data_IF_857407911135
#
_entry.id   IF_857407911135
#
_cell.length_a   1.000
_cell.length_b   1.000
_cell.length_c   1.000
_cell.angle_alpha   90.00
_cell.angle_beta   90.00
_cell.angle_gamma   90.00
#
_symmetry.space_group_name_H-M   'P 1'
#
loop_
_entity.id
_entity.type
_entity.pdbx_description
1 polymer ?
#
# COMPACT_ATOMS: atom_id res chain seq x y z
N UNK A 1 18.83 -67.68 -57.62
CA UNK A 1 20.36 -67.01 -58.10
C UNK A 1 20.98 -66.22 -57.72
N UNK A 2 22.18 -65.97 -57.23
CA UNK A 2 22.77 -65.64 -56.54
C UNK A 2 22.94 -63.97 -56.91
N UNK A 3 23.13 -62.64 -56.00
CA UNK A 3 24.00 -61.68 -56.37
C UNK A 3 24.14 -61.06 -54.81
N UNK A 4 25.41 -60.48 -54.93
CA UNK A 4 26.44 -60.08 -53.59
C UNK A 4 26.32 -59.15 -52.80
N UNK A 5 26.46 -58.93 -51.85
CA UNK A 5 26.56 -57.66 -51.31
C UNK A 5 27.15 -56.26 -51.62
N UNK A 6 27.33 -55.47 -50.74
CA UNK A 6 28.25 -53.59 -50.86
C UNK A 6 28.21 -53.69 -49.74
N UNK A 7 28.93 -53.09 -48.32
CA UNK A 7 28.88 -52.76 -47.37
C UNK A 7 29.63 -51.24 -47.69
N UNK A 8 28.64 -50.02 -47.96
CA UNK A 8 29.38 -49.03 -47.57
C UNK A 8 29.18 -47.79 -46.26
N UNK A 9 29.96 -48.07 -45.40
CA UNK A 9 29.61 -47.70 -44.33
C UNK A 9 29.94 -45.97 -44.11
N UNK A 10 28.40 -45.94 -43.93
CA UNK A 10 28.56 -44.09 -43.91
C UNK A 10 28.76 -43.29 -42.52
N UNK A 11 29.31 -42.45 -42.71
CA UNK A 11 29.98 -41.47 -41.73
C UNK A 11 28.38 -40.51 -41.71
N UNK A 12 28.01 -40.95 -40.04
CA UNK A 12 26.88 -39.78 -39.56
C UNK A 12 27.39 -38.27 -39.42
N UNK A 13 27.00 -37.33 -40.05
CA UNK A 13 27.62 -36.11 -39.98
C UNK A 13 27.31 -35.67 -38.57
N UNK A 14 26.74 -36.92 -37.54
CA UNK A 14 26.46 -36.39 -35.94
C UNK A 14 27.74 -36.08 -35.64
N UNK A 15 28.56 -37.09 -35.32
CA UNK A 15 29.90 -36.92 -34.86
C UNK A 15 30.94 -36.13 -34.64
N UNK A 16 30.88 -35.77 -36.05
CA UNK A 16 31.72 -34.13 -36.51
C UNK A 16 30.81 -33.17 -35.46
N UNK A 17 29.60 -32.66 -35.20
CA UNK A 17 28.92 -31.62 -34.29
C UNK A 17 29.24 -32.01 -32.83
N UNK A 18 29.16 -33.52 -32.82
CA UNK A 18 29.44 -33.66 -31.39
C UNK A 18 31.26 -33.53 -30.77
N UNK A 19 32.08 -33.68 -31.30
CA UNK A 19 33.58 -33.27 -31.82
C UNK A 19 33.46 -31.74 -31.64
N UNK A 20 33.07 -31.22 -32.00
CA UNK A 20 32.67 -29.62 -32.26
C UNK A 20 32.73 -28.91 -31.36
N UNK A 21 31.27 -29.39 -30.20
CA UNK A 21 30.30 -28.69 -29.33
C UNK A 21 31.75 -28.81 -28.24
N UNK A 22 32.09 -29.96 -28.02
CA UNK A 22 33.34 -30.54 -26.68
C UNK A 22 34.30 -29.78 -27.08
N UNK A 23 34.86 -29.13 -27.99
CA UNK A 23 35.91 -28.52 -28.14
C UNK A 23 35.64 -26.79 -27.36
N UNK A 24 34.38 -26.70 -27.75
CA UNK A 24 34.29 -25.27 -27.87
C UNK A 24 33.85 -24.79 -26.31
N UNK A 25 33.25 -25.95 -25.34
CA UNK A 25 32.94 -25.95 -24.33
C UNK A 25 34.30 -25.86 -23.15
N UNK A 26 35.48 -26.70 -24.00
CA UNK A 26 36.16 -26.59 -23.01
C UNK A 26 37.12 -25.50 -22.97
N UNK A 27 37.09 -24.52 -24.20
CA UNK A 27 38.33 -23.36 -24.51
C UNK A 27 37.58 -22.14 -23.52
N UNK A 28 36.21 -22.22 -23.52
CA UNK A 28 35.34 -21.31 -22.36
C UNK A 28 35.44 -21.57 -20.90
N UNK A 29 35.98 -22.76 -20.52
CA UNK A 29 36.25 -23.24 -18.95
C UNK A 29 37.51 -22.72 -18.76
N UNK A 30 38.83 -23.18 -19.79
CA UNK A 30 40.30 -22.77 -19.43
C UNK A 30 40.46 -21.25 -19.68
N UNK A 31 39.37 -20.48 -20.61
CA UNK A 31 39.35 -18.56 -20.18
C UNK A 31 39.27 -18.26 -19.36
N UNK A 32 37.78 -19.16 -18.70
CA UNK A 32 37.14 -18.53 -17.10
C UNK A 32 38.47 -18.95 -15.99
N UNK A 33 38.80 -20.47 -16.22
CA UNK A 33 40.25 -19.77 -15.16
C UNK A 33 41.55 -19.52 -15.28
N UNK A 34 41.53 -18.78 -16.24
CA UNK A 34 42.86 -17.97 -16.88
C UNK A 34 42.17 -16.60 -15.71
N UNK A 35 41.23 -16.14 -16.24
CA UNK A 35 40.39 -14.82 -16.19
C UNK A 35 40.69 -14.54 -14.13
N UNK A 36 40.49 -15.93 -13.79
CA UNK A 36 40.55 -15.90 -12.05
C UNK A 36 41.24 -16.16 -11.65
N UNK A 37 42.77 -16.31 -11.97
CA UNK A 37 44.08 -16.56 -11.57
C UNK A 37 44.32 -14.93 -11.77
N UNK A 38 44.72 -13.99 -12.82
CA UNK A 38 45.01 -12.92 -12.90
C UNK A 38 44.53 -11.60 -12.07
N UNK A 39 43.20 -11.96 -11.86
CA UNK A 39 42.41 -10.47 -11.10
C UNK A 39 42.26 -11.43 -9.55
N UNK A 40 43.41 -10.60 -8.17
CA UNK A 40 43.31 -10.66 -7.07
C UNK A 40 41.86 -10.64 -6.31
N UNK A 41 41.29 -11.21 -5.36
CA UNK A 41 40.03 -11.13 -4.74
C UNK A 41 40.92 -9.99 -3.72
N UNK A 42 40.23 -9.18 -3.18
CA UNK A 42 40.06 -8.14 -2.40
C UNK A 42 40.21 -9.29 -0.70
N UNK A 43 41.12 -9.17 0.33
CA UNK A 43 41.33 -9.44 1.27
C UNK A 43 39.83 -9.47 1.82
N UNK A 44 39.38 -10.45 2.58
CA UNK A 44 38.24 -10.58 3.20
C UNK A 44 39.03 -10.10 4.60
N UNK A 45 38.86 -8.97 5.56
CA UNK A 45 39.12 -8.67 7.01
C UNK A 45 38.41 -9.92 7.53
N UNK A 46 38.42 -10.03 8.74
CA UNK A 46 38.12 -10.95 9.55
C UNK A 46 37.45 -10.21 11.03
N UNK A 47 36.21 -10.07 11.07
CA UNK A 47 35.79 -8.79 12.14
C UNK A 47 36.24 -9.14 13.17
N UNK A 48 36.40 -10.59 13.91
CA UNK A 48 36.80 -10.93 14.91
C UNK A 48 38.13 -11.13 15.02
N UNK A 49 39.41 -10.09 15.21
CA UNK A 49 40.57 -10.18 16.04
C UNK A 49 40.43 -9.13 17.41
N UNK A 50 40.67 -9.75 18.89
CA UNK A 50 40.68 -8.84 19.67
C UNK A 50 41.87 -8.14 19.76
N UNK A 51 41.96 -7.00 19.98
CA UNK A 51 43.20 -6.19 20.70
C UNK A 51 43.98 -5.54 19.57
N UNK A 52 44.20 -4.16 19.64
CA UNK A 52 45.35 -2.70 20.10
C UNK A 52 43.84 -1.73 20.49
N UNK A 53 44.43 -1.33 21.62
CA UNK A 53 44.44 0.00 22.41
C UNK A 53 45.23 1.35 21.50
N UNK A 54 44.60 1.98 20.96
CA UNK A 54 45.96 3.32 20.37
C UNK A 54 44.65 4.65 20.82
N UNK A 55 45.25 5.41 21.54
CA UNK A 55 44.79 6.77 21.55
C UNK A 55 44.91 7.96 20.68
N UNK A 56 43.85 8.75 20.59
CA UNK A 56 44.48 9.38 19.39
C UNK A 56 43.25 10.50 19.44
N UNK A 57 43.18 11.88 20.03
CA UNK A 57 42.12 13.12 19.90
C UNK A 57 41.41 12.98 18.02
N UNK A 58 40.32 13.07 18.45
CA UNK A 58 39.73 13.44 17.01
C UNK A 58 38.54 14.64 17.55
N UNK A 59 38.85 15.83 17.55
CA UNK A 59 38.52 16.69 17.05
C UNK A 59 36.53 17.01 16.77
N UNK A 60 36.06 18.05 17.95
CA UNK A 60 34.45 17.63 17.76
C UNK A 60 33.99 18.15 16.37
N UNK A 61 33.35 17.27 15.56
CA UNK A 61 32.44 16.93 14.40
C UNK A 61 31.42 16.18 14.20
N UNK A 62 31.22 15.45 15.21
CA UNK A 62 29.89 14.51 15.68
C UNK A 62 29.00 15.15 15.55
N UNK A 63 28.24 16.13 14.98
CA UNK A 63 26.76 16.50 14.94
C UNK A 63 25.86 15.20 15.30
N UNK A 64 25.28 14.51 15.72
CA UNK A 64 24.50 13.72 16.02
C UNK A 64 23.19 13.59 14.52
N UNK A 65 23.58 12.22 13.72
CA UNK A 65 22.55 12.19 12.98
C UNK A 65 21.88 11.19 13.38
N UNK A 66 21.43 11.49 14.60
CA UNK A 66 20.18 10.17 15.24
C UNK A 66 19.09 10.24 14.05
N UNK A 67 18.54 9.06 14.05
CA UNK A 67 17.60 9.03 12.58
C UNK A 67 16.16 10.18 13.72
N UNK A 68 15.36 10.79 13.18
CA UNK A 68 14.28 11.62 13.63
C UNK A 68 13.36 10.66 13.60
N UNK A 69 13.16 9.91 15.04
CA UNK A 69 11.87 9.74 15.52
C UNK A 69 10.92 10.29 15.98
N UNK A 70 9.29 9.86 15.36
CA UNK A 70 8.30 10.99 15.17
C UNK A 70 7.84 11.06 16.76
N UNK A 71 7.50 12.14 17.16
CA UNK A 71 7.08 12.08 18.44
C UNK A 71 5.54 11.46 18.86
N UNK A 72 5.32 10.40 19.80
CA UNK A 72 3.73 10.28 20.21
C UNK A 72 3.30 10.30 20.80
N UNK A 73 1.57 10.04 21.04
CA UNK A 73 0.77 10.69 22.07
C UNK A 73 -0.11 11.49 21.64
N UNK A 74 -1.00 12.05 22.71
CA UNK A 74 -1.86 13.18 22.81
C UNK A 74 -1.18 14.45 22.46
N UNK A 75 -1.58 15.43 21.88
CA UNK A 75 -0.82 16.36 21.46
C UNK A 75 0.22 16.96 20.50
N UNK A 76 0.59 15.54 19.83
CA UNK A 76 1.15 15.34 18.85
C UNK A 76 1.05 14.93 17.47
N UNK A 77 1.42 15.20 16.30
CA UNK A 77 0.38 14.97 14.71
C UNK A 77 0.39 13.70 14.95
N UNK A 78 -0.51 13.27 13.67
CA UNK A 78 -0.26 11.42 13.89
C UNK A 78 0.77 10.98 12.90
N UNK A 79 1.17 9.72 12.67
CA UNK A 79 1.98 8.96 11.77
C UNK A 79 1.11 8.29 11.10
N UNK A 80 1.02 8.65 9.54
CA UNK A 80 0.13 8.06 8.47
C UNK A 80 1.06 7.23 7.65
N UNK A 81 0.69 5.74 7.45
CA UNK A 81 1.22 4.79 6.83
C UNK A 81 0.31 4.77 5.52
N UNK A 82 1.39 5.26 4.18
CA UNK A 82 0.73 5.06 2.96
C UNK A 82 1.09 3.87 2.13
N UNK A 83 0.14 3.50 1.81
CA UNK A 83 0.23 1.48 0.99
C UNK A 83 -0.47 2.82 -0.78
N UNK A 84 1.07 3.07 -1.31
CA UNK A 84 0.51 3.14 -3.01
C UNK A 84 0.88 2.27 -3.53
N UNK A 85 0.01 2.03 -4.60
CA UNK A 85 -0.08 0.94 -5.47
C UNK A 85 -0.81 1.67 -7.00
N UNK A 86 0.44 0.94 -7.56
CA UNK A 86 0.53 0.96 -9.15
C UNK A 86 0.68 -0.13 -10.31
N UNK A 87 0.42 0.01 -11.47
CA UNK A 87 0.80 -1.23 -12.15
C UNK A 87 1.42 -0.63 -13.53
N UNK A 88 1.34 -1.31 -14.34
CA UNK A 88 2.29 -1.14 -15.83
C UNK A 88 1.87 0.63 -16.15
N UNK A 89 2.90 0.92 -16.58
CA UNK A 89 3.01 2.47 -16.88
C UNK A 89 2.85 3.80 -15.88
N UNK A 90 2.64 3.25 -14.48
CA UNK A 90 2.20 4.46 -13.66
C UNK A 90 3.67 4.53 -12.51
N UNK A 91 4.85 4.46 -12.91
CA UNK A 91 5.68 4.66 -12.29
C UNK A 91 6.03 5.93 -11.73
N UNK A 92 6.06 7.08 -13.35
CA UNK A 92 5.87 8.35 -12.71
C UNK A 92 4.71 9.01 -12.35
N UNK A 93 3.23 8.58 -12.14
CA UNK A 93 2.20 8.55 -11.54
C UNK A 93 2.61 8.26 -9.99
N UNK A 94 2.91 7.30 -9.49
CA UNK A 94 3.25 7.10 -8.44
C UNK A 94 4.29 7.52 -7.90
N UNK A 95 5.30 8.26 -8.59
CA UNK A 95 6.63 9.19 -7.99
C UNK A 95 6.10 10.32 -7.82
N UNK A 96 5.02 10.93 -8.83
CA UNK A 96 4.47 12.05 -8.49
C UNK A 96 3.58 12.85 -7.37
N UNK A 97 2.83 10.75 -7.02
CA UNK A 97 2.10 11.06 -5.86
C UNK A 97 2.82 11.07 -4.52
N UNK A 98 3.89 10.04 -4.84
CA UNK A 98 4.95 9.76 -3.44
C UNK A 98 5.39 11.69 -2.75
N UNK A 99 6.27 12.19 -3.90
CA UNK A 99 6.65 13.47 -4.27
C UNK A 99 5.28 14.63 -3.17
N UNK A 100 4.01 14.39 -3.86
CA UNK A 100 2.48 15.14 -3.65
C UNK A 100 2.39 14.62 -1.80
N UNK A 101 2.65 13.55 -1.27
CA UNK A 101 2.39 13.09 -0.38
C UNK A 101 3.69 12.80 0.67
N UNK A 102 4.59 13.35 0.26
CA UNK A 102 6.26 13.30 1.26
C UNK A 102 6.10 14.20 2.66
N UNK A 103 6.19 13.52 3.71
CA UNK A 103 6.39 14.12 5.01
C UNK A 103 7.31 13.07 5.92
N UNK A 104 8.33 13.73 5.91
CA UNK A 104 9.57 12.84 6.85
C UNK A 104 8.97 11.50 8.09
N UNK A 105 7.95 12.51 8.72
CA UNK A 105 7.31 11.82 9.85
C UNK A 105 6.46 10.44 9.48
N UNK A 106 5.89 10.49 7.87
CA UNK A 106 5.05 9.10 7.55
C UNK A 106 5.61 8.08 7.31
N UNK A 107 5.12 6.95 7.02
CA UNK A 107 5.60 5.44 6.24
C UNK A 107 5.30 5.24 4.96
N UNK A 108 5.68 4.46 4.23
CA UNK A 108 5.04 4.81 2.61
C UNK A 108 5.61 3.45 2.65
N UNK A 109 4.80 2.82 1.93
CA UNK A 109 5.22 0.83 1.33
C UNK A 109 4.39 1.46 -0.02
N UNK A 110 5.49 1.40 -0.94
CA UNK A 110 5.02 1.11 -2.61
C UNK A 110 4.98 -0.19 -3.26
N UNK A 111 3.66 -0.37 -3.63
CA UNK A 111 3.51 -1.85 -4.43
C UNK A 111 3.19 -1.50 -5.84
N UNK A 112 3.81 -2.23 -6.80
CA UNK A 112 3.81 -2.95 -8.46
C UNK A 112 3.21 -4.25 -8.36
N UNK A 113 2.64 -4.47 -9.27
CA UNK A 113 1.96 -5.69 -9.53
C UNK A 113 3.10 -6.95 -10.08
N UNK A 114 2.39 -8.11 -10.04
CA UNK A 114 3.38 -9.41 -10.51
C UNK A 114 4.71 -9.46 -11.15
N UNK A 115 4.63 -8.30 -11.74
CA UNK A 115 5.93 -8.25 -12.75
C UNK A 115 7.21 -8.60 -11.57
N UNK A 116 7.53 -8.28 -10.68
CA UNK A 116 7.96 -8.40 -9.35
C UNK A 116 8.49 -9.74 -8.93
N UNK A 117 10.24 -9.77 -8.87
CA UNK A 117 10.24 -11.79 -8.57
C UNK A 117 9.86 -11.91 -7.37
N UNK A 118 9.96 -13.41 -7.16
CA UNK A 118 9.95 -14.36 -5.85
C UNK A 118 10.87 -14.12 -4.59
N UNK A 119 12.44 -13.95 -5.64
CA UNK A 119 13.18 -14.21 -4.47
C UNK A 119 13.77 -12.34 -3.91
N UNK A 120 12.59 -11.54 -4.29
CA UNK A 120 13.05 -9.81 -4.06
C UNK A 120 11.83 -10.07 -3.08
N UNK A 121 10.75 -10.51 -3.17
CA UNK A 121 9.61 -10.64 -2.17
C UNK A 121 10.43 -11.66 -0.84
N UNK A 122 10.64 -12.31 -1.35
CA UNK A 122 11.38 -13.20 0.46
C UNK A 122 12.60 -12.66 0.68
N UNK A 123 13.69 -11.37 0.10
CA UNK A 123 14.82 -10.78 0.84
C UNK A 123 14.06 -10.01 1.09
N UNK A 124 13.18 -8.79 0.73
CA UNK A 124 12.88 -7.90 1.66
C UNK A 124 11.91 -8.34 2.92
N UNK A 125 11.26 -8.99 2.80
CA UNK A 125 10.67 -9.66 3.93
C UNK A 125 11.69 -10.18 5.03
N UNK A 126 12.62 -10.78 4.74
CA UNK A 126 13.97 -11.62 5.34
C UNK A 126 14.55 -10.32 5.79
N UNK A 127 14.59 -9.71 5.11
CA UNK A 127 15.63 -8.15 6.00
C UNK A 127 14.61 -7.17 6.79
N UNK A 128 13.38 -7.09 6.73
CA UNK A 128 12.60 -6.66 7.55
C UNK A 128 12.38 -6.82 8.68
N UNK A 129 12.66 -8.22 8.86
CA UNK A 129 12.58 -9.30 9.79
C UNK A 129 13.51 -9.21 10.78
N UNK A 130 14.84 -9.38 10.07
CA UNK A 130 15.89 -9.63 10.23
C UNK A 130 16.25 -7.77 11.77
N UNK A 131 16.10 -6.80 10.95
CA UNK A 131 16.47 -5.44 11.89
C UNK A 131 15.64 -4.98 13.08
N UNK A 132 16.56 -5.11 13.79
CA UNK A 132 16.51 -4.94 15.33
C UNK A 132 15.47 -2.87 15.95
N UNK A 133 16.03 -2.44 15.22
CA UNK A 133 15.33 -1.15 14.76
C UNK A 133 13.96 -0.91 14.66
N UNK A 134 13.43 -2.00 13.51
CA UNK A 134 12.23 -1.70 13.78
C UNK A 134 11.30 -2.24 14.72
N UNK A 135 11.97 -3.07 15.35
CA UNK A 135 10.86 -4.29 16.67
C UNK A 135 11.45 -3.09 18.04
N UNK A 136 12.62 -2.53 18.62
CA UNK A 136 12.95 -1.70 19.36
C UNK A 136 12.27 -0.65 19.19
N UNK A 137 11.88 0.35 18.26
CA UNK A 137 11.35 1.53 18.04
C UNK A 137 10.00 1.89 17.70
N UNK A 138 9.05 0.69 17.36
CA UNK A 138 8.26 0.50 16.97
C UNK A 138 7.75 1.03 15.77
N UNK A 139 7.30 0.28 14.60
CA UNK A 139 6.27 0.53 13.69
C UNK A 139 5.08 1.45 13.63
N UNK A 140 5.41 2.17 14.90
CA UNK A 140 3.82 2.55 15.33
C UNK A 140 3.22 3.51 13.76
N UNK A 141 2.07 3.31 13.50
CA UNK A 141 1.37 4.43 12.68
C UNK A 141 0.37 4.40 12.92
N UNK A 142 -0.50 5.64 13.09
CA UNK A 142 -2.23 5.39 13.25
C UNK A 142 -3.45 5.32 12.43
N UNK A 143 -2.83 5.73 11.33
CA UNK A 143 -3.48 5.37 10.25
C UNK A 143 -3.31 5.17 9.05
N UNK A 144 -3.58 4.08 8.13
CA UNK A 144 -3.49 3.46 7.12
C UNK A 144 -4.19 4.02 5.85
N UNK A 145 -3.39 4.73 5.20
CA UNK A 145 -4.28 5.54 3.86
C UNK A 145 -4.17 4.54 2.36
N UNK A 146 -4.86 3.80 2.23
CA UNK A 146 -4.42 3.43 0.85
C UNK A 146 -4.55 4.20 -0.65
N UNK A 147 -3.54 4.21 -1.07
CA UNK A 147 -4.11 5.25 -2.56
C UNK A 147 -3.56 4.68 -3.86
N UNK A 148 -4.03 4.97 -5.15
CA UNK A 148 -3.76 4.52 -6.27
C UNK A 148 -2.75 5.48 -6.97
N UNK A 149 -2.07 4.86 -8.49
CA UNK A 149 -1.47 5.74 -9.21
C UNK A 149 -2.76 7.20 -9.88
N UNK A 150 -3.68 6.64 -9.94
CA UNK A 150 -4.52 7.74 -10.27
C UNK A 150 -5.69 8.80 -9.62
N UNK A 151 -4.79 8.60 -8.33
CA UNK A 151 -5.19 9.50 -6.51
C UNK A 151 -4.35 10.63 -6.76
N UNK A 152 -4.67 11.62 -5.95
CA UNK A 152 -3.97 13.05 -5.66
C UNK A 152 -4.33 13.58 -4.34
N UNK A 153 -3.58 13.92 -3.58
CA UNK A 153 -3.76 14.80 -2.59
C UNK A 153 -4.65 16.34 -2.93
N UNK A 154 -5.61 16.71 -2.10
CA UNK A 154 -6.25 18.23 -2.06
C UNK A 154 -5.70 18.77 -1.36
N UNK A 155 -4.80 18.61 -0.24
CA UNK A 155 -4.54 18.95 0.79
C UNK A 155 -2.81 18.60 1.19
N UNK A 156 -2.22 19.92 1.73
CA UNK A 156 -0.63 19.41 1.80
C UNK A 156 -0.68 18.69 3.08
N UNK A 157 0.72 17.63 3.61
CA UNK A 157 0.72 17.22 4.42
C UNK A 157 0.59 17.57 6.15
N UNK A 158 0.96 19.32 6.37
CA UNK A 158 0.79 19.65 7.46
C UNK A 158 -0.76 19.90 7.20
N UNK A 159 -1.63 20.12 6.44
CA UNK A 159 -2.99 20.42 6.54
C UNK A 159 -4.08 19.08 7.00
N UNK A 160 -2.84 18.26 6.42
CA UNK A 160 -3.27 16.33 6.63
C UNK A 160 -3.17 16.25 8.21
N UNK A 161 -2.08 16.61 8.76
CA UNK A 161 -1.71 16.36 10.24
C UNK A 161 -2.32 17.27 10.84
N UNK A 162 -2.55 18.35 10.65
CA UNK A 162 -3.25 19.37 11.35
C UNK A 162 -4.93 18.29 11.63
N UNK A 163 -5.28 18.44 10.46
CA UNK A 163 -6.72 18.10 10.75
C UNK A 163 -7.07 16.84 11.49
N UNK A 164 -6.49 15.52 11.37
CA UNK A 164 -5.92 14.64 12.17
C UNK A 164 -5.63 14.35 13.04
N UNK A 165 -5.13 15.32 13.75
CA UNK A 165 -4.41 16.15 15.21
C UNK A 165 -5.38 15.65 16.12
N UNK A 166 -7.10 16.50 15.69
CA UNK A 166 -7.97 16.40 16.78
C UNK A 166 -8.71 15.14 16.89
N UNK A 167 -8.41 14.07 15.86
CA UNK A 167 -9.29 12.80 15.89
C UNK A 167 -8.65 11.98 16.41
N UNK A 168 -9.92 11.27 16.93
CA UNK A 168 -9.04 10.31 18.11
C UNK A 168 -8.72 8.72 17.18
N UNK A 169 -7.71 7.95 17.46
CA UNK A 169 -6.75 7.72 16.22
C UNK A 169 -7.23 5.98 16.32
N UNK A 170 -8.22 5.51 16.79
CA UNK A 170 -8.98 4.22 16.69
C UNK A 170 -9.98 4.13 15.78
N UNK A 171 -10.52 5.80 15.15
CA UNK A 171 -11.43 5.65 14.33
C UNK A 171 -11.19 5.42 12.66
N UNK A 172 -12.14 4.83 12.56
CA UNK A 172 -11.91 4.09 10.79
C UNK A 172 -12.86 5.08 9.83
N UNK A 173 -12.41 5.76 8.79
CA UNK A 173 -13.20 6.30 7.64
C UNK A 173 -13.22 5.16 6.62
N UNK A 174 -14.57 4.11 6.98
CA UNK A 174 -14.63 3.51 6.23
C UNK A 174 -16.09 4.04 5.59
N UNK A 175 -16.70 4.26 4.36
CA UNK A 175 -17.81 4.16 3.65
C UNK A 175 -18.59 2.92 3.86
N UNK A 176 -19.35 2.55 3.81
CA UNK A 176 -20.47 1.69 4.21
C UNK A 176 -22.14 1.92 3.50
N UNK A 177 -22.42 1.11 3.08
CA UNK A 177 -24.08 0.56 2.98
C UNK A 177 -24.37 -1.13 3.37
N UNK A 178 -25.27 -1.51 3.62
CA UNK A 178 -25.84 -2.71 3.14
C UNK A 178 -26.03 -3.19 2.29
N UNK A 179 -25.34 -4.25 1.35
CA UNK A 179 -25.40 -4.76 -0.19
C UNK A 179 -26.72 -4.77 -0.31
N UNK A 180 -27.31 -4.94 -1.13
CA UNK A 180 -28.84 -5.13 -1.78
C UNK A 180 -29.17 -5.73 -2.67
N UNK A 181 -27.98 -6.76 -3.26
CA UNK A 181 -27.86 -7.64 -4.20
C UNK A 181 -28.50 -8.83 -3.92
N UNK A 182 -29.55 -9.44 -4.46
CA UNK A 182 -29.54 -10.60 -4.47
C UNK A 182 -28.47 -11.81 -3.87
N UNK A 183 -27.59 -11.86 -5.25
CA UNK A 183 -26.43 -12.65 -5.36
C UNK A 183 -25.17 -11.84 -5.54
N UNK A 184 -23.94 -12.69 -5.44
CA UNK A 184 -22.70 -12.19 -5.62
C UNK A 184 -22.50 -13.00 -7.01
N UNK A 185 -22.02 -12.05 -8.00
CA UNK A 185 -21.36 -12.74 -9.40
C UNK A 185 -19.94 -13.17 -9.28
N UNK A 186 -20.06 -14.49 -9.38
CA UNK A 186 -18.84 -15.29 -9.38
C UNK A 186 -17.90 -14.90 -10.68
N UNK A 187 -16.69 -14.58 -10.65
CA UNK A 187 -15.59 -14.25 -11.48
C UNK A 187 -14.26 -15.01 -11.13
N UNK A 188 -14.02 -15.75 -12.76
CA UNK A 188 -12.98 -16.39 -13.15
C UNK A 188 -11.62 -15.65 -13.80
N UNK A 189 -11.12 -15.09 -12.95
CA UNK A 189 -9.70 -14.11 -13.48
C UNK A 189 -8.98 -15.23 -13.72
N UNK A 190 -8.62 -15.21 -15.29
CA UNK A 190 -7.61 -16.01 -15.65
C UNK A 190 -6.06 -15.82 -15.56
N UNK A 191 -6.07 -14.59 -15.56
CA UNK A 191 -4.90 -14.05 -15.56
C UNK A 191 -4.03 -14.09 -13.84
N UNK A 192 -5.03 -14.23 -12.76
CA UNK A 192 -4.77 -14.94 -11.69
C UNK A 192 -3.84 -16.12 -11.70
N UNK A 193 -4.12 -17.14 -12.55
CA UNK A 193 -4.33 -18.70 -12.58
C UNK A 193 -3.57 -18.88 -13.42
N UNK A 194 -3.30 -18.27 -14.35
CA UNK A 194 -2.16 -18.65 -15.98
C UNK A 194 -1.15 -17.24 -16.02
N UNK A 195 -0.58 -17.33 -16.16
CA UNK A 195 0.64 -16.05 -17.11
C UNK A 195 -0.25 -16.12 -18.57
N UNK A 196 -1.02 -15.34 -18.37
CA UNK A 196 -1.73 -15.45 -19.69
C UNK A 196 -2.37 -13.66 -19.97
N UNK A 197 -3.08 -13.02 -20.85
CA UNK A 197 -3.61 -11.79 -20.97
C UNK A 197 -5.00 -11.92 -21.38
N UNK A 198 -6.10 -12.82 -20.65
CA UNK A 198 -6.78 -13.25 -21.03
C UNK A 198 -7.91 -12.61 -20.07
N UNK A 199 -8.88 -12.15 -21.14
CA UNK A 199 -10.35 -11.31 -20.98
C UNK A 199 -10.81 -12.19 -19.36
N UNK A 200 -11.10 -11.50 -18.59
CA UNK A 200 -12.59 -11.98 -17.07
C UNK A 200 -13.18 -12.60 -17.47
N UNK A 201 -13.34 -13.58 -17.41
CA UNK A 201 -14.47 -14.42 -17.81
C UNK A 201 -15.80 -15.01 -16.58
N UNK A 202 -16.71 -14.18 -16.87
CA UNK A 202 -18.31 -14.46 -15.93
C UNK A 202 -18.62 -15.67 -15.73
N UNK A 203 -18.66 -16.54 -14.68
CA UNK A 203 -19.41 -17.49 -14.63
C UNK A 203 -20.94 -17.65 -14.83
N UNK A 204 -21.52 -18.30 -15.48
CA UNK A 204 -23.47 -18.25 -15.36
C UNK A 204 -23.69 -18.73 -14.21
N UNK A 205 -22.79 -18.96 -12.71
CA UNK A 205 -23.41 -19.32 -11.78
C UNK A 205 -23.48 -17.91 -10.84
N UNK A 206 -24.23 -18.09 -9.87
CA UNK A 206 -24.43 -17.18 -9.40
C UNK A 206 -24.42 -17.46 -7.47
N UNK A 207 -23.47 -16.74 -6.60
CA UNK A 207 -23.14 -17.15 -5.37
C UNK A 207 -24.34 -16.75 -4.48
N UNK A 208 -25.18 -17.63 -3.36
CA UNK A 208 -25.89 -17.32 -2.77
C UNK A 208 -25.18 -16.28 -1.11
N UNK A 209 -26.04 -15.18 -0.90
CA UNK A 209 -25.29 -14.88 0.22
C UNK A 209 -24.98 -15.49 1.37
N UNK A 210 -24.30 -15.64 1.85
CA UNK A 210 -23.80 -16.01 3.74
C UNK A 210 -24.74 -15.69 4.58
N UNK A 211 -25.46 -16.88 5.67
CA UNK A 211 -26.14 -16.67 6.36
C UNK A 211 -25.74 -16.26 7.79
N UNK A 212 -24.07 -16.55 7.85
CA UNK A 212 -23.68 -16.25 8.93
C UNK A 212 -22.88 -14.48 9.34
N UNK A 213 -23.59 -13.69 8.29
CA UNK A 213 -23.17 -12.33 8.28
C UNK A 213 -23.13 -11.39 7.29
N UNK A 214 -23.78 -10.13 7.35
CA UNK A 214 -24.35 -9.55 6.17
C UNK A 214 -22.94 -8.97 5.27
N UNK A 215 -23.39 -8.77 4.32
CA UNK A 215 -22.50 -7.86 3.19
C UNK A 215 -22.78 -6.67 3.39
N UNK A 216 -21.75 -5.88 3.56
CA UNK A 216 -21.80 -4.15 3.32
C UNK A 216 -20.75 -3.77 1.87
N UNK A 217 -21.21 -3.00 1.13
CA UNK A 217 -20.32 -2.57 0.00
C UNK A 217 -20.18 -0.90 0.35
N UNK A 218 -19.06 -0.33 0.08
CA UNK A 218 -18.68 0.97 -0.08
C UNK A 218 -17.64 1.18 -0.90
N UNK A 219 -16.88 2.37 -0.55
CA UNK A 219 -15.67 2.98 -1.22
C UNK A 219 -15.21 1.86 -1.05
N UNK A 220 -14.16 1.65 -2.31
CA UNK A 220 -12.86 1.16 -2.36
C UNK A 220 -11.75 1.71 -1.05
N UNK A 221 -11.86 3.13 -1.18
CA UNK A 221 -10.80 3.92 -1.14
C UNK A 221 -11.42 4.00 0.53
N UNK A 222 -10.19 4.05 1.85
CA UNK A 222 -10.45 3.70 3.15
C UNK A 222 -9.21 4.31 4.16
N UNK A 223 -9.15 5.10 4.75
CA UNK A 223 -8.15 5.60 6.41
C UNK A 223 -8.79 4.50 7.46
N UNK A 224 -7.39 3.73 7.53
CA UNK A 224 -8.10 2.43 8.73
C UNK A 224 -6.98 2.91 9.95
N UNK A 225 -7.73 2.71 10.79
CA UNK A 225 -6.57 2.39 12.19
C UNK A 225 -5.77 1.66 12.32
N UNK A 226 -5.08 1.95 13.43
CA UNK A 226 -4.12 0.69 13.45
C UNK A 226 -4.88 -0.74 14.27
N UNK A 227 -5.62 -0.69 15.03
CA UNK A 227 -6.24 -1.44 15.54
C UNK A 227 -6.90 -2.30 15.10
N UNK A 228 -7.92 -1.43 13.83
CA UNK A 228 -8.70 -2.45 12.82
C UNK A 228 -7.76 -2.88 11.58
N UNK A 229 -6.52 -2.32 11.57
CA UNK A 229 -5.64 -3.49 10.69
C UNK A 229 -5.22 -4.64 11.54
N UNK A 230 -4.97 -4.62 12.68
CA UNK A 230 -4.52 -5.24 13.19
C UNK A 230 -5.17 -6.89 13.73
N UNK A 231 -6.52 -6.14 13.86
CA UNK A 231 -8.18 -6.99 14.03
C UNK A 231 -7.97 -7.89 12.61
N UNK A 232 -8.04 -7.20 10.93
CA UNK A 232 -8.08 -8.03 10.25
C UNK A 232 -6.85 -8.97 10.18
N UNK A 233 -5.56 -8.81 10.57
CA UNK A 233 -4.22 -9.25 10.48
C UNK A 233 -4.56 -10.29 11.26
N UNK A 234 -4.91 -10.18 12.42
CA UNK A 234 -5.00 -11.46 13.15
C UNK A 234 -6.24 -12.29 13.48
N UNK A 235 -7.24 -11.79 12.87
CA UNK A 235 -8.56 -12.21 12.34
C UNK A 235 -8.97 -13.50 13.77
N UNK A 236 -8.95 -13.17 14.57
CA UNK A 236 -9.66 -13.73 16.05
C UNK A 236 -10.87 -14.35 15.89
N UNK A 237 -12.02 -14.11 15.47
CA UNK A 237 -13.28 -14.80 14.86
C UNK A 237 -13.19 -15.11 13.79
N UNK A 238 -11.84 -15.62 13.09
CA UNK A 238 -11.58 -16.10 11.42
C UNK A 238 -12.95 -15.20 10.52
N UNK A 239 -13.99 -14.13 10.79
CA UNK A 239 -14.60 -13.28 9.99
C UNK A 239 -13.61 -13.24 9.10
N UNK A 240 -12.42 -12.25 9.36
CA UNK A 240 -11.94 -11.31 8.05
C UNK A 240 -11.01 -12.62 7.39
N UNK A 241 -10.31 -13.86 7.41
CA UNK A 241 -10.28 -14.96 6.59
C UNK A 241 -11.36 -15.77 6.06
N UNK A 242 -12.14 -15.79 6.49
CA UNK A 242 -13.54 -16.48 6.07
C UNK A 242 -13.58 -15.51 4.68
N UNK A 243 -13.96 -14.09 5.04
CA UNK A 243 -13.89 -13.09 4.09
C UNK A 243 -12.98 -13.02 2.97
N UNK A 244 -11.70 -13.43 2.70
CA UNK A 244 -10.56 -13.08 2.24
C UNK A 244 -11.06 -14.53 0.79
N UNK A 245 -11.39 -15.33 1.87
CA UNK A 245 -12.21 -16.55 0.89
C UNK A 245 -12.96 -16.49 0.04
N UNK A 246 -13.83 -15.74 0.52
CA UNK A 246 -15.27 -15.80 0.23
C UNK A 246 -15.24 -14.87 -1.29
N UNK A 247 -14.17 -13.59 -0.96
CA UNK A 247 -14.27 -12.86 -1.93
C UNK A 247 -13.04 -13.08 -3.21
N UNK A 248 -12.21 -14.43 -2.86
CA UNK A 248 -11.55 -14.76 -3.99
C UNK A 248 -12.02 -14.88 -5.69
N UNK A 249 -12.91 -14.34 -5.79
CA UNK A 249 -13.88 -15.15 -7.01
C UNK A 249 -15.42 -13.84 -7.16
N UNK A 250 -14.88 -12.90 -6.57
CA UNK A 250 -15.42 -11.54 -6.63
C UNK A 250 -14.96 -10.13 -7.54
N UNK A 251 -15.81 -10.11 -8.25
CA UNK A 251 -16.01 -8.55 -8.45
C UNK A 251 -15.86 -7.69 -7.38
N UNK A 252 -14.48 -6.75 -7.75
CA UNK A 252 -14.35 -5.13 -6.63
C UNK A 252 -14.03 -5.55 -5.59
N UNK A 253 -13.40 -7.18 -4.73
CA UNK A 253 -13.23 -7.04 -3.37
C UNK A 253 -12.95 -5.84 -2.26
N UNK A 254 -12.54 -5.10 -2.98
CA UNK A 254 -11.85 -4.15 -1.86
C UNK A 254 -12.96 -3.04 -1.15
N UNK A 255 -14.20 -3.05 -2.16
CA UNK A 255 -15.51 -1.91 -2.01
C UNK A 255 -16.33 -2.99 -1.28
N UNK A 256 -16.20 -4.52 -0.66
CA UNK A 256 -16.49 -5.48 0.25
C UNK A 256 -16.30 -5.15 1.53
N UNK A 257 -14.81 -5.91 1.48
CA UNK A 257 -14.01 -6.29 2.36
C UNK A 257 -14.14 -5.74 3.83
N UNK A 258 -13.27 -4.35 3.90
CA UNK A 258 -13.29 -3.80 4.90
C UNK A 258 -14.81 -2.92 5.81
N UNK A 259 -15.49 -2.95 4.50
CA UNK A 259 -17.00 -2.92 5.17
C UNK A 259 -17.32 -3.67 5.48
N UNK A 260 -17.38 -5.10 4.97
CA UNK A 260 -18.11 -6.48 5.69
C UNK A 260 -17.45 -6.82 7.28
N UNK A 261 -16.11 -6.43 7.14
CA UNK A 261 -15.33 -6.98 8.48
C UNK A 261 -16.06 -5.89 9.97
N UNK A 262 -15.91 -4.55 9.34
CA UNK A 262 -16.47 -3.26 10.33
C UNK A 262 -17.42 -3.50 10.68
N UNK A 263 -18.61 -3.96 9.94
CA UNK A 263 -20.03 -3.90 10.50
C UNK A 263 -20.48 -5.12 11.04
N UNK A 264 -19.31 -6.43 10.96
CA UNK A 264 -20.14 -7.56 11.55
C UNK A 264 -19.09 -7.87 12.76
N UNK A 265 -18.05 -6.79 12.98
CA UNK A 265 -17.33 -7.05 13.89
C UNK A 265 -17.28 -5.99 15.07
N UNK A 266 -18.59 -6.54 16.52
CA UNK A 266 -18.39 -5.81 17.45
C UNK A 266 -18.09 -4.46 17.78
N UNK A 267 -16.54 -5.21 18.22
CA UNK A 267 -15.47 -4.25 18.51
C UNK A 267 -15.32 -2.68 17.43
N UNK A 268 -15.82 -2.41 16.50
CA UNK A 268 -16.03 -1.04 15.74
C UNK A 268 -17.11 -0.52 15.15
N UNK A 269 -18.14 -0.69 15.84
CA UNK A 269 -19.45 -0.45 15.54
C UNK A 269 -19.06 1.36 16.16
N UNK A 270 -18.71 1.51 17.18
CA UNK A 270 -18.35 3.13 17.61
C UNK A 270 -17.35 3.36 17.26
N UNK A 271 -16.03 2.86 16.41
CA UNK A 271 -15.11 3.43 16.02
C UNK A 271 -15.22 3.57 14.42
N UNK A 272 -16.21 3.47 13.45
CA UNK A 272 -16.63 3.37 11.72
C UNK A 272 -17.47 4.78 11.62
N UNK A 273 -16.58 5.70 11.08
CA UNK A 273 -17.65 6.66 10.57
C UNK A 273 -17.52 6.33 8.99
N UNK A 274 -18.74 6.73 8.54
CA UNK A 274 -19.19 6.16 7.38
C UNK A 274 -18.95 7.26 6.35
N UNK A 275 -17.70 7.21 5.61
CA UNK A 275 -16.84 8.45 5.05
C UNK A 275 -15.75 8.20 4.78
N UNK A 276 -15.32 8.37 2.98
CA UNK A 276 -14.30 8.09 2.79
C UNK A 276 -13.16 8.94 2.87
N UNK A 277 -13.30 10.83 2.99
CA UNK A 277 -12.89 11.80 3.07
C UNK A 277 -11.94 12.07 1.64
N UNK A 278 -13.06 11.07 0.84
CA UNK A 278 -12.51 11.75 -0.76
C UNK A 278 -13.56 12.02 -1.53
N UNK A 279 -12.93 12.99 -2.39
CA UNK A 279 -13.94 13.64 -3.34
C UNK A 279 -13.48 12.23 -4.45
N UNK A 280 -15.19 12.24 -5.09
CA UNK A 280 -15.58 11.36 -5.66
C UNK A 280 -15.86 11.91 -7.10
N UNK A 281 -14.40 11.74 -8.17
CA UNK A 281 -14.72 12.35 -9.16
C UNK A 281 -15.84 11.89 -9.95
N UNK A 282 -16.68 13.07 -11.45
CA UNK A 282 -17.62 12.70 -11.55
C UNK A 282 -17.14 11.79 -12.47
N UNK A 283 -18.24 11.15 -13.24
CA UNK A 283 -18.18 10.00 -14.66
C UNK A 283 -17.06 10.11 -15.26
N UNK A 284 -16.42 9.21 -16.33
CA UNK A 284 -15.84 9.05 -16.97
C UNK A 284 -16.45 9.57 -18.92
N UNK A 285 -15.37 10.57 -19.20
CA UNK A 285 -16.26 11.70 -20.08
C UNK A 285 -16.23 13.17 -19.66
N UNK A 286 -16.88 13.69 -18.38
CA UNK A 286 -16.77 14.87 -17.90
C UNK A 286 -15.09 15.23 -18.24
N UNK A 287 -14.57 16.40 -18.50
CA UNK A 287 -13.29 17.03 -18.31
C UNK A 287 -13.26 16.80 -17.27
N UNK A 288 -11.99 16.84 -16.56
CA UNK A 288 -11.66 17.01 -15.09
C UNK A 288 -11.52 18.60 -14.35
N UNK A 289 -10.92 19.33 -15.58
CA UNK A 289 -11.62 21.03 -15.20
C UNK A 289 -12.41 21.65 -15.13
N UNK A 290 -13.68 20.76 -14.83
CA UNK A 290 -15.07 21.73 -15.05
C UNK A 290 -15.36 21.45 -13.37
N UNK A 291 -14.72 20.62 -12.58
CA UNK A 291 -15.49 20.36 -11.33
C UNK A 291 -13.96 20.53 -10.39
N UNK A 292 -12.93 21.13 -10.98
CA UNK A 292 -11.77 22.11 -9.88
C UNK A 292 -12.20 22.58 -8.91
N UNK A 293 -13.42 23.50 -8.77
CA UNK A 293 -13.57 24.40 -7.81
C UNK A 293 -14.60 23.68 -7.00
N UNK A 294 -15.32 22.61 -7.05
CA UNK A 294 -16.07 21.57 -6.29
C UNK A 294 -15.28 20.81 -5.78
N UNK A 295 -14.21 20.10 -6.01
CA UNK A 295 -13.11 19.55 -5.77
C UNK A 295 -12.16 20.37 -4.65
N UNK A 296 -11.80 21.41 -4.66
CA UNK A 296 -11.38 21.94 -3.47
C UNK A 296 -12.20 22.82 -3.00
N UNK A 297 -13.57 23.09 -3.00
CA UNK A 297 -14.15 23.51 -1.79
C UNK A 297 -14.67 22.51 -0.83
N UNK A 298 -14.96 21.24 -1.71
CA UNK A 298 -15.60 19.97 -0.82
C UNK A 298 -15.03 19.81 0.62
N UNK A 299 -13.50 20.14 0.73
CA UNK A 299 -12.89 19.99 1.80
C UNK A 299 -12.51 18.14 2.33
N UNK A 300 -12.71 17.59 1.01
CA UNK A 300 -12.02 16.41 1.06
C UNK A 300 -10.25 16.07 1.54
N UNK A 301 -9.66 15.39 1.65
CA UNK A 301 -8.59 14.88 1.62
C UNK A 301 -7.68 14.68 0.41
N UNK A 302 -8.40 14.03 -0.24
CA UNK A 302 -8.03 13.50 -1.84
C UNK A 302 -9.13 13.49 -2.84
N UNK A 303 -8.22 12.87 -4.16
CA UNK A 303 -9.73 12.98 -5.07
C UNK A 303 -8.72 11.74 -5.98
N UNK A 304 -9.41 11.28 -7.03
CA UNK A 304 -8.95 10.46 -8.03
C UNK A 304 -9.16 10.49 -9.07
N UNK A 305 -9.61 8.83 -9.85
CA UNK A 305 -9.71 9.08 -11.43
C UNK A 305 -8.51 10.20 -12.03
N UNK A 306 -7.48 10.50 -12.01
CA UNK A 306 -6.82 11.45 -12.81
C UNK A 306 -6.24 10.57 -13.91
N UNK A 307 -6.69 10.73 -14.93
CA UNK A 307 -5.21 10.52 -16.14
C UNK A 307 -4.20 10.88 -16.60
N UNK A 308 -3.94 10.90 -17.24
CA UNK A 308 -2.55 11.38 -17.99
C UNK A 308 -2.78 13.31 -18.03
N UNK A 309 -3.35 13.78 -17.65
CA UNK A 309 -3.96 15.18 -17.61
C UNK A 309 -2.99 15.75 -16.52
N UNK A 310 -1.82 16.12 -17.20
CA UNK A 310 -0.85 16.75 -16.45
C UNK A 310 -1.34 18.69 -15.77
N UNK A 311 -1.94 19.09 -17.06
CA UNK A 311 -2.46 20.14 -16.47
C UNK A 311 -3.53 20.57 -15.25
N UNK A 312 -4.47 19.57 -15.00
CA UNK A 312 -5.28 19.84 -13.68
C UNK A 312 -4.18 19.08 -12.65
N UNK A 313 -2.77 17.68 -12.83
CA UNK A 313 -2.36 17.69 -11.84
C UNK A 313 -1.06 19.06 -11.32
N UNK A 314 -0.86 19.51 -12.67
CA UNK A 314 -0.33 21.10 -12.25
C UNK A 314 -0.69 22.32 -11.65
N UNK A 315 -2.14 22.35 -11.64
CA UNK A 315 -2.54 23.37 -11.58
C UNK A 315 -2.87 23.06 -9.61
N UNK A 316 -2.97 21.78 -9.59
CA UNK A 316 -3.39 21.27 -7.87
C UNK A 316 -2.17 21.39 -7.17
N UNK A 317 -0.92 21.26 -7.90
CA UNK A 317 0.71 21.10 -7.66
C UNK A 317 0.89 22.30 -7.39
N UNK A 318 0.64 23.08 -8.21
CA UNK A 318 1.27 25.01 -7.64
C UNK A 318 -0.31 25.60 -6.88
N UNK A 319 -1.74 25.65 -6.68
CA UNK A 319 -2.58 26.12 -6.51
C UNK A 319 -2.85 25.77 -5.48
N UNK A 320 -2.63 24.48 -4.68
CA UNK A 320 -3.19 23.74 -3.37
C UNK A 320 -1.95 23.37 -2.86
N UNK A 321 -1.11 22.76 -3.29
CA UNK A 321 0.21 21.93 -2.79
C UNK A 321 1.59 22.76 -2.36
N UNK A 322 1.12 23.88 -2.98
CA UNK A 322 2.37 25.14 -3.35
C UNK A 322 3.65 24.26 -3.94
N UNK A 323 3.57 23.07 -4.25
CA UNK A 323 4.81 22.07 -4.39
C UNK A 323 5.50 22.67 -5.66
N UNK A 324 6.73 22.30 -5.83
CA UNK A 324 7.61 22.47 -6.89
C UNK A 324 7.67 21.69 -8.39
N UNK A 325 8.23 21.63 -8.96
CA UNK A 325 7.94 20.58 -10.44
C UNK A 325 8.45 19.88 -9.46
N UNK A 326 9.90 19.49 -9.51
CA UNK A 326 10.61 18.54 -9.09
C UNK A 326 11.07 17.97 -7.51
N UNK A 327 10.05 18.98 -6.62
CA UNK A 327 10.56 18.53 -5.63
C UNK A 327 9.15 17.86 -4.71
N UNK A 328 9.51 17.75 -3.00
CA UNK A 328 8.43 17.46 -2.44
C UNK A 328 7.46 18.90 -1.87
N UNK A 329 5.98 18.07 -1.59
CA UNK A 329 5.44 19.37 -1.20
C UNK A 329 6.02 19.93 -0.17
N UNK A 330 5.90 21.09 0.34
CA UNK A 330 6.52 21.88 1.48
C UNK A 330 5.91 22.02 2.63
N UNK A 331 6.40 21.42 3.51
CA UNK A 331 5.73 21.76 5.17
C UNK A 331 6.64 22.37 6.21
N UNK A 332 6.09 22.69 7.13
CA UNK A 332 6.80 23.32 8.20
C UNK A 332 8.24 23.12 8.83
N UNK A 333 8.31 21.60 8.66
CA UNK A 333 9.39 20.71 8.84
C UNK A 333 10.66 20.89 7.80
N UNK A 334 10.32 21.51 6.41
CA UNK A 334 11.15 21.80 5.57
C UNK A 334 11.27 23.77 5.23
N UNK A 335 10.79 24.51 6.49
CA UNK A 335 11.11 25.61 6.45
C UNK A 335 12.64 26.05 7.05
N UNK A 336 13.08 25.53 7.42
CA UNK A 336 14.62 26.12 8.44
C UNK A 336 15.97 26.16 6.99
N UNK A 337 15.81 26.05 5.82
CA UNK A 337 17.11 26.10 4.63
C UNK A 337 17.32 27.40 4.22
N UNK A 338 17.41 28.53 5.32
CA UNK A 338 18.11 29.75 4.41
C UNK A 338 18.74 29.83 3.83
N UNK A 339 19.53 27.94 3.09
CA UNK A 339 20.89 28.43 2.40
C UNK A 339 20.40 27.74 1.31
N UNK A 340 20.45 27.58 0.28
CA UNK A 340 20.02 27.09 -1.04
C UNK A 340 19.05 27.08 -1.61
N UNK A 341 18.62 27.45 -2.82
CA UNK A 341 17.47 27.26 -3.49
C UNK A 341 16.54 26.35 -4.18
N UNK A 342 15.73 25.54 -3.47
CA UNK A 342 15.19 24.21 -3.50
C UNK A 342 15.37 23.29 -3.26
N UNK A 343 16.14 22.40 -2.08
CA UNK A 343 16.24 21.64 -1.49
C UNK A 343 15.93 21.51 0.14
N UNK A 344 14.63 21.23 0.14
CA UNK A 344 14.45 20.32 1.73
C UNK A 344 15.57 19.48 1.77
N UNK A 345 16.56 19.89 2.65
CA UNK A 345 17.39 19.38 3.45
C UNK A 345 16.84 18.62 4.77
N UNK A 346 17.22 17.70 4.95
CA UNK A 346 17.14 16.45 6.03
C UNK A 346 17.66 17.52 7.57
N UNK A 347 16.60 18.04 8.41
CA UNK A 347 17.02 19.59 9.04
C UNK A 347 16.18 19.51 10.42
N UNK A 348 14.60 20.07 9.79
CA UNK A 348 13.86 20.79 10.36
C UNK A 348 13.31 19.52 11.47
N UNK A 349 12.53 20.45 12.28
CA UNK A 349 10.95 19.69 12.88
C UNK A 349 10.67 19.02 12.45
N UNK A 350 10.29 17.56 12.30
CA UNK A 350 9.66 16.55 12.06
C UNK A 350 8.03 16.80 12.68
N UNK A 351 7.83 17.46 13.70
CA UNK A 351 6.87 17.48 14.49
C UNK A 351 5.75 19.09 14.26
N UNK A 352 6.96 19.36 13.71
CA UNK A 352 6.11 20.99 13.24
C UNK A 352 5.16 20.98 12.10
N UNK A 353 4.29 21.27 12.06
CA UNK A 353 3.07 21.35 11.09
C UNK A 353 2.04 22.59 11.12
N UNK A 354 1.96 23.09 10.24
CA UNK A 354 1.51 24.36 10.31
C UNK A 354 0.07 24.77 9.04
N UNK A 355 -0.98 24.61 10.16
CA UNK A 355 -2.32 24.66 9.25
C UNK A 355 -2.55 25.87 8.09
N UNK A 356 -3.04 25.38 7.21
CA UNK A 356 -3.47 26.18 5.90
C UNK A 356 -5.42 26.07 5.37
N UNK A 357 -5.67 27.07 4.70
CA UNK A 357 -7.14 27.22 4.51
C UNK A 357 -7.47 25.72 4.10
N UNK A 358 -7.02 24.83 3.22
CA UNK A 358 -7.60 23.21 2.91
C UNK A 358 -7.32 22.55 3.90
N UNK A 359 -6.68 22.76 5.13
CA UNK A 359 -6.44 22.17 6.44
C UNK A 359 -7.77 22.46 7.01
N UNK A 360 -8.02 23.68 7.33
CA UNK A 360 -9.48 24.19 7.86
C UNK A 360 -10.98 23.48 7.38
N UNK A 361 -10.80 23.39 6.44
CA UNK A 361 -12.09 22.90 5.58
C UNK A 361 -11.91 21.39 6.03
N UNK A 362 -10.83 20.63 5.70
CA UNK A 362 -10.95 19.00 6.11
C UNK A 362 -11.01 18.61 8.04
N UNK A 363 -10.57 19.70 8.49
CA UNK A 363 -10.26 19.64 9.76
C UNK A 363 -11.89 19.97 10.42
N UNK A 364 -12.85 21.12 9.71
CA UNK A 364 -13.75 20.79 9.40
C UNK A 364 -14.87 20.43 9.35
N UNK A 365 -14.62 19.52 8.05
CA UNK A 365 -15.16 18.18 7.65
C UNK A 365 -15.18 17.15 8.60
N UNK A 366 -14.20 17.10 8.82
CA UNK A 366 -14.25 15.30 9.79
C UNK A 366 -14.67 15.65 10.81
N UNK A 367 -14.08 16.90 11.92
CA UNK A 367 -15.27 17.40 13.23
C UNK A 367 -16.49 17.01 13.04
N UNK A 368 -17.17 17.45 11.77
CA UNK A 368 -18.57 17.42 11.41
C UNK A 368 -19.21 15.66 11.49
N UNK A 369 -18.14 15.00 11.26
CA UNK A 369 -18.23 13.51 11.30
C UNK A 369 -17.81 12.78 11.81
N UNK A 370 -17.01 13.22 12.70
CA UNK A 370 -16.72 12.84 14.23
C UNK A 370 -17.81 13.14 15.71
N UNK A 371 -17.70 14.42 15.45
CA UNK A 371 -18.94 14.98 16.49
C UNK A 371 -20.23 14.42 16.24
N UNK A 372 -20.65 13.62 15.07
CA UNK A 372 -21.72 13.07 14.76
C UNK A 372 -22.05 11.57 15.16
N UNK A 373 -21.21 11.05 16.08
CA UNK A 373 -20.91 9.32 16.31
C UNK A 373 -22.19 8.97 17.10
N UNK A 374 -22.98 8.67 16.37
CA UNK A 374 -24.22 7.73 16.58
C UNK A 374 -23.32 6.37 15.98
N UNK A 375 -24.03 5.56 17.16
CA UNK A 375 -24.16 4.22 16.42
C UNK A 375 -23.89 3.79 14.99
N UNK A 376 -23.21 3.04 14.76
CA UNK A 376 -23.03 3.00 13.29
C UNK A 376 -24.90 1.90 12.47
N UNK A 377 -25.60 3.03 12.09
CA UNK A 377 -26.38 3.09 11.20
C UNK A 377 -26.46 1.94 10.23
N UNK A 378 -27.05 0.68 11.13
CA UNK A 378 -27.01 -0.82 10.16
C UNK A 378 -25.79 -1.88 10.75
N UNK A 379 -25.43 -1.69 11.78
CA UNK A 379 -24.18 -2.43 12.64
C UNK A 379 -25.70 -3.23 13.39
N UNK A 380 -25.65 -4.61 12.92
CA UNK A 380 -26.51 -5.58 13.96
C UNK A 380 -26.10 -5.36 15.03
N UNK A 381 -26.98 -4.91 16.47
CA UNK A 381 -26.44 -5.46 17.38
C UNK A 381 -26.56 -6.96 17.66
N UNK A 382 -25.69 -7.60 18.08
CA UNK A 382 -25.75 -8.93 18.18
C UNK A 382 -26.14 -8.83 19.26
N UNK A 383 -27.52 -9.20 19.81
CA UNK A 383 -28.24 -9.59 20.86
C UNK A 383 -27.79 -10.75 21.66
N UNK A 384 -27.82 -10.45 22.72
CA UNK A 384 -27.46 -11.75 23.85
C UNK A 384 -27.72 -13.33 23.52
N UNK A 385 -26.74 -14.33 24.19
CA UNK A 385 -26.85 -15.64 24.24
C UNK A 385 -28.27 -15.95 24.29
N UNK A 386 -29.01 -17.06 23.32
CA UNK A 386 -30.20 -17.65 23.11
C UNK A 386 -30.04 -18.39 24.33
N UNK A 387 -31.23 -18.11 25.55
CA UNK A 387 -31.49 -19.10 26.93
C UNK A 387 -32.20 -20.72 25.99
N UNK A 388 -31.72 -21.85 25.92
CA UNK A 388 -32.70 -22.89 25.53
C UNK A 388 -33.96 -22.67 26.24
N UNK A 389 -35.22 -23.13 25.06
CA UNK A 389 -36.34 -24.32 25.31
C UNK A 389 -37.38 -23.24 26.37
N UNK A 390 -38.22 -23.41 25.66
CA UNK A 390 -39.76 -23.20 26.04
C UNK A 390 -40.78 -23.93 24.95
N UNK A 391 -40.77 -25.56 24.69
CA UNK A 391 -41.88 -26.02 23.98
C UNK A 391 -43.47 -25.41 24.49
N UNK A 392 -44.22 -25.81 23.95
CA UNK A 392 -45.22 -26.37 23.87
C UNK A 392 -46.30 -26.60 22.10
N UNK A 393 -46.71 -27.23 21.94
CA UNK A 393 -47.63 -28.28 22.58
C UNK A 393 -48.59 -28.76 21.06
N UNK A 394 -48.40 -29.96 21.11
CA UNK A 394 -49.13 -30.32 20.18
C UNK A 394 -51.11 -30.62 21.32
N UNK A 395 -52.09 -30.29 20.59
CA UNK A 395 -53.33 -30.25 20.66
C UNK A 395 -54.53 -30.22 19.93
N UNK A 396 -55.32 -31.43 19.42
CA UNK A 396 -56.35 -31.60 18.81
C UNK A 396 -57.32 -30.77 18.08
#
# INVERSE_FOLDING_TARGET
MAHASRLSAACSPWSAFATLAAVTTGALVLSYVSSAVFFGHPAYEDPYSPDTAGDGSASASARASGALVPRRGPGYPPVFAYYVTGGHGDSLRVTRLLKAVYHPRNRYLLHLDAGAGAYERARLAGYVRSERAFREYGNGWDWLITLGAEDYPLVTQDDLLHAFSSVPRDLNFIEHKPDSGAHQVVVLDQNLLQSTNAEISFSSGQREKPDAFELFKGSRWTILSRPFVEHCVAAPDNLARTLLMYFSNSLDPMEFYFQTVAANSPRFRNTTVNHSVRFVAPPPGVDPRFWYDAMVSSGSAFAGRFGDDDALLQRIDEELLRRPLDGVTPGEWCAGAKGEEGECSVGGDIDAVKQGAAGRRLASLVAGLTGRTGPCEGCISLGEPISPTSSPGVGN
#
